data_IF_340129011028
#
_entry.id   IF_340129011028
#
_cell.length_a   1.000
_cell.length_b   1.000
_cell.length_c   1.000
_cell.angle_alpha   90.00
_cell.angle_beta   90.00
_cell.angle_gamma   90.00
#
_symmetry.space_group_name_H-M   'P 1'
#
loop_
_entity.id
_entity.type
_entity.pdbx_description
1 polymer ?
#
# COMPACT_ATOMS: atom_id res chain seq x y z
N UNK A 1 -1.67 -6.91 -8.98
CA UNK A 1 -0.67 -7.65 -9.23
C UNK A 1 0.69 -7.87 -8.49
N UNK A 2 0.86 -8.68 -8.82
CA UNK A 2 2.36 -8.78 -8.09
C UNK A 2 3.34 -8.60 -9.18
N UNK A 3 4.72 -8.25 -8.54
CA UNK A 3 5.72 -8.54 -9.55
C UNK A 3 7.23 -8.99 -8.42
N UNK A 4 7.80 -10.01 -9.12
CA UNK A 4 8.89 -10.25 -8.14
C UNK A 4 10.29 -10.14 -8.80
N UNK A 5 11.01 -9.52 -7.92
CA UNK A 5 12.86 -9.15 -8.45
C UNK A 5 13.70 -9.94 -7.37
N UNK A 6 14.62 -9.68 -7.60
CA UNK A 6 16.53 -10.42 -7.13
C UNK A 6 15.80 -10.55 -5.60
N UNK A 7 15.84 -9.22 -4.95
CA UNK A 7 15.35 -8.85 -3.77
C UNK A 7 14.22 -8.85 -2.60
N UNK A 8 12.92 -8.13 -3.58
CA UNK A 8 12.08 -7.66 -3.20
C UNK A 8 10.89 -8.38 -4.15
N UNK A 9 9.71 -8.87 -3.28
CA UNK A 9 8.83 -8.91 -4.08
C UNK A 9 7.28 -7.65 -4.03
N UNK A 10 7.00 -7.32 -4.73
CA UNK A 10 5.58 -6.14 -4.65
C UNK A 10 4.55 -6.82 -5.43
N UNK A 11 3.47 -6.60 -4.10
CA UNK A 11 2.02 -6.12 -4.65
C UNK A 11 1.72 -4.84 -4.58
N UNK A 12 0.90 -4.75 -5.68
CA UNK A 12 0.77 -3.48 -6.10
C UNK A 12 -0.66 -3.07 -6.81
N UNK A 13 -1.10 -2.37 -7.21
CA UNK A 13 -2.67 -1.80 -7.40
C UNK A 13 -2.33 -1.57 -8.68
N UNK A 14 -3.25 -1.56 -9.95
CA UNK A 14 -3.20 -1.37 -11.28
C UNK A 14 -4.48 -0.62 -12.02
N UNK A 15 -4.58 0.43 -12.01
CA UNK A 15 -6.12 0.70 -11.96
C UNK A 15 -6.33 1.97 -12.32
N UNK A 16 -7.56 2.70 -12.08
CA UNK A 16 -7.88 4.34 -12.06
C UNK A 16 -8.04 4.41 -10.45
N UNK A 17 -7.63 5.19 -9.84
CA UNK A 17 -7.43 5.44 -8.75
C UNK A 17 -5.50 4.74 -7.69
N UNK A 18 -4.98 3.44 -8.58
CA UNK A 18 -3.31 3.36 -8.91
C UNK A 18 -3.48 2.81 -7.13
N UNK A 19 -2.45 2.74 -6.24
CA UNK A 19 -1.79 2.45 -5.09
C UNK A 19 -3.19 2.49 -4.18
N UNK A 20 -4.38 3.25 -4.23
CA UNK A 20 -5.36 3.59 -3.17
C UNK A 20 -6.23 2.42 -3.28
N UNK A 21 -5.97 1.82 -4.56
CA UNK A 21 -6.68 0.35 -4.86
C UNK A 21 -6.93 -0.74 -3.99
N UNK A 22 -5.14 -0.57 -3.18
CA UNK A 22 -4.77 -2.18 -2.53
C UNK A 22 -4.34 -1.35 -0.93
N UNK A 23 -3.97 -0.25 -0.85
CA UNK A 23 -4.13 0.27 0.27
C UNK A 23 -4.87 -0.21 1.85
N UNK A 24 -3.85 -0.12 2.60
CA UNK A 24 -4.86 -0.20 3.87
C UNK A 24 -5.52 0.70 4.29
N UNK A 25 -5.83 2.16 3.75
CA UNK A 25 -5.64 2.78 4.40
C UNK A 25 -4.94 3.89 5.38
N UNK A 26 -3.76 3.51 6.01
CA UNK A 26 -3.13 3.71 6.73
C UNK A 26 -2.61 5.49 6.56
N UNK A 27 -2.63 6.13 7.15
CA UNK A 27 -1.59 7.50 7.11
C UNK A 27 -1.37 8.38 8.30
N UNK A 28 0.21 7.70 8.56
CA UNK A 28 0.95 8.01 9.83
C UNK A 28 1.74 9.26 9.02
N UNK A 29 2.14 10.27 9.85
CA UNK A 29 2.80 11.34 9.50
C UNK A 29 4.18 10.72 9.66
N UNK A 30 5.29 11.15 9.07
CA UNK A 30 6.82 10.69 9.19
C UNK A 30 7.53 11.29 10.50
N UNK A 31 8.65 10.34 11.12
CA UNK A 31 8.46 11.24 12.24
C UNK A 31 9.75 11.74 11.94
N UNK A 32 10.64 12.88 12.87
CA UNK A 32 11.58 13.71 12.43
C UNK A 32 12.50 13.52 12.07
N UNK A 33 12.87 12.31 12.33
CA UNK A 33 14.62 11.98 11.51
C UNK A 33 14.46 11.22 10.07
N UNK A 34 12.86 11.11 9.42
CA UNK A 34 12.68 11.38 8.12
C UNK A 34 13.25 12.83 7.49
N UNK A 35 12.61 13.50 8.37
CA UNK A 35 12.87 15.18 7.41
C UNK A 35 14.64 15.26 7.97
N UNK A 36 14.90 15.11 8.73
CA UNK A 36 16.46 14.98 9.34
C UNK A 36 17.55 14.29 7.87
N UNK A 37 16.80 13.12 7.15
CA UNK A 37 17.50 12.60 6.24
C UNK A 37 18.84 13.34 5.72
N UNK A 38 19.98 12.65 5.52
CA UNK A 38 21.33 13.13 5.47
C UNK A 38 21.44 13.39 3.64
N UNK A 39 20.51 12.63 3.15
CA UNK A 39 20.19 12.97 1.82
C UNK A 39 19.62 13.78 1.10
N UNK A 40 18.57 14.71 1.70
CA UNK A 40 17.80 16.06 1.53
C UNK A 40 17.58 16.65 2.59
N UNK A 41 17.97 16.71 3.57
CA UNK A 41 17.97 17.76 4.82
C UNK A 41 18.39 19.05 4.51
N UNK A 42 19.33 19.33 3.88
CA UNK A 42 20.38 20.40 3.23
C UNK A 42 19.57 21.30 1.93
N UNK A 43 18.14 20.77 1.49
CA UNK A 43 17.81 20.94 0.27
C UNK A 43 16.69 22.51 1.03
N UNK A 44 16.13 22.09 2.24
CA UNK A 44 14.60 22.36 2.44
C UNK A 44 14.69 22.12 3.66
N UNK A 45 13.15 22.91 4.71
CA UNK A 45 13.22 22.51 5.81
C UNK A 45 12.14 21.90 5.82
N UNK A 46 12.19 20.57 5.29
CA UNK A 46 11.17 19.99 5.36
C UNK A 46 10.15 19.30 6.09
N UNK A 47 9.87 19.22 7.32
CA UNK A 47 8.98 19.06 8.40
C UNK A 47 7.89 20.54 8.18
N UNK A 48 9.09 22.00 8.09
CA UNK A 48 7.98 23.30 7.90
C UNK A 48 7.22 23.02 6.75
N UNK A 49 8.03 22.87 5.18
CA UNK A 49 7.03 23.07 3.76
C UNK A 49 6.04 21.63 4.12
N UNK A 50 5.76 20.49 4.23
CA UNK A 50 4.99 19.64 4.14
C UNK A 50 4.19 19.64 5.16
N UNK A 51 4.34 20.38 6.22
CA UNK A 51 3.37 20.32 7.07
C UNK A 51 1.67 20.82 6.70
N UNK A 52 1.92 21.34 5.85
CA UNK A 52 0.49 22.15 5.42
C UNK A 52 0.06 21.42 4.70
N UNK A 53 0.79 20.18 3.42
CA UNK A 53 0.67 19.70 2.79
C UNK A 53 -0.18 18.04 3.32
N UNK A 54 0.43 18.14 4.50
CA UNK A 54 0.15 16.60 5.32
C UNK A 54 -1.50 17.22 6.01
N UNK A 55 -1.48 18.17 6.53
CA UNK A 55 -3.10 18.73 6.65
C UNK A 55 -3.95 18.98 5.96
N UNK A 56 -3.32 19.37 4.42
CA UNK A 56 -4.38 19.23 3.04
C UNK A 56 -5.05 17.79 2.70
N UNK A 57 -4.05 16.63 2.47
CA UNK A 57 -3.75 15.23 2.42
C UNK A 57 -4.66 14.82 3.55
N UNK A 58 -4.85 14.78 4.86
CA UNK A 58 -5.53 14.34 5.85
C UNK A 58 -6.97 14.68 5.66
N UNK A 59 -7.43 15.93 5.05
CA UNK A 59 -8.78 16.35 5.20
C UNK A 59 -9.76 15.78 3.94
N UNK A 60 -8.63 16.40 2.61
CA UNK A 60 -8.60 15.50 1.21
C UNK A 60 -9.57 14.01 1.74
N UNK A 61 -8.36 13.27 2.17
CA UNK A 61 -8.87 11.93 2.18
C UNK A 61 -9.97 11.40 3.55
N UNK A 62 -10.07 12.60 4.02
CA UNK A 62 -11.14 11.96 5.63
C UNK A 62 -10.68 11.00 6.56
N UNK A 63 -9.12 11.12 6.50
CA UNK A 63 -7.99 10.42 7.43
C UNK A 63 -8.46 10.68 8.98
N UNK A 64 -9.16 9.80 9.73
CA UNK A 64 -9.28 10.30 11.01
C UNK A 64 -8.79 9.02 11.99
N UNK A 65 -9.05 9.23 13.28
CA UNK A 65 -8.30 7.85 14.32
C UNK A 65 -9.29 6.43 14.07
N UNK A 66 -8.59 5.79 14.32
CA UNK A 66 -10.08 4.64 13.76
C UNK A 66 -9.91 4.09 15.39
N UNK A 67 -11.92 4.03 15.42
CA UNK A 67 -12.67 4.06 16.44
C UNK A 67 -12.50 2.03 16.96
N UNK A 68 -12.64 1.45 15.43
CA UNK A 68 -12.09 -0.34 16.08
C UNK A 68 -11.16 -0.69 16.75
N UNK A 69 -11.71 -1.72 18.23
CA UNK A 69 -10.93 -2.19 19.04
C UNK A 69 -11.59 -3.58 18.94
N UNK A 70 -10.51 -4.78 18.15
CA UNK A 70 -10.69 -6.12 18.21
C UNK A 70 -9.64 -6.55 18.36
N UNK A 71 -9.77 -7.95 18.32
CA UNK A 71 -9.39 -9.05 19.28
C UNK A 71 -7.43 -8.42 18.85
N UNK A 72 -6.90 -8.46 17.52
CA UNK A 72 -5.97 -8.18 17.44
C UNK A 72 -5.39 -6.93 17.71
N UNK A 73 -5.61 -5.77 17.78
CA UNK A 73 -5.65 -4.60 19.17
C UNK A 73 -5.29 -5.01 20.30
N UNK A 74 -5.89 -6.12 20.62
CA UNK A 74 -5.73 -6.46 22.08
C UNK A 74 -4.08 -6.84 21.92
N UNK A 75 -3.79 -8.03 20.96
CA UNK A 75 -2.90 -8.73 21.04
C UNK A 75 -1.95 -7.68 20.44
N UNK A 76 -1.76 -6.72 20.08
CA UNK A 76 -0.60 -5.50 19.53
C UNK A 76 -0.61 -4.56 21.01
N UNK A 77 -1.45 -4.54 21.87
CA UNK A 77 -0.84 -4.19 23.46
C UNK A 77 -0.53 -4.83 23.93
N UNK A 78 -1.03 -6.44 24.25
CA UNK A 78 -0.22 -7.09 24.90
C UNK A 78 1.17 -7.42 24.73
N UNK A 79 1.90 -7.44 23.42
CA UNK A 79 3.03 -7.71 22.49
C UNK A 79 4.02 -6.27 23.13
N UNK A 80 2.79 -4.87 23.16
CA UNK A 80 3.75 -3.68 23.00
C UNK A 80 3.95 -3.69 24.69
N UNK A 81 3.22 -4.18 26.25
CA UNK A 81 3.52 -4.26 27.29
C UNK A 81 4.66 -5.45 27.47
N UNK A 82 4.63 -6.46 26.54
CA UNK A 82 6.14 -7.68 26.86
C UNK A 82 6.96 -7.36 26.48
N UNK A 83 7.35 -6.25 25.57
CA UNK A 83 8.59 -5.61 24.55
C UNK A 83 8.89 -4.00 25.73
N UNK A 84 8.09 -4.19 26.69
CA UNK A 84 8.15 -2.78 27.91
C UNK A 84 7.91 -1.61 27.33
N UNK A 85 7.59 -1.25 25.97
CA UNK A 85 6.84 -0.27 25.20
C UNK A 85 5.22 -0.08 24.94
N UNK A 86 4.83 -0.48 26.19
CA UNK A 86 3.15 -0.06 26.19
C UNK A 86 2.92 1.50 25.67
N UNK A 87 3.62 2.35 25.74
CA UNK A 87 3.31 4.22 25.90
C UNK A 87 3.42 4.13 24.10
N UNK A 88 4.23 3.32 23.32
CA UNK A 88 4.03 3.40 21.95
C UNK A 88 3.22 2.67 20.92
N UNK A 89 2.39 2.12 21.62
CA UNK A 89 1.15 1.66 21.15
C UNK A 89 -0.15 3.02 20.62
N UNK A 90 -0.19 2.83 19.60
CA UNK A 90 -1.49 3.44 19.09
C UNK A 90 -2.01 2.89 17.96
N UNK A 91 -3.62 3.72 17.94
CA UNK A 91 -4.56 3.51 16.47
C UNK A 91 -4.07 4.15 16.03
N UNK A 92 -4.20 3.35 14.70
CA UNK A 92 -4.03 4.23 13.23
C UNK A 92 -4.99 5.29 12.88
N UNK A 93 -4.79 6.30 12.41
CA UNK A 93 -5.21 7.40 11.35
C UNK A 93 -5.79 6.66 10.04
N UNK A 94 -6.68 6.69 9.62
CA UNK A 94 -7.00 5.99 8.24
C UNK A 94 -8.17 6.85 7.39
N UNK A 95 -7.67 6.25 6.33
CA UNK A 95 -9.13 6.72 5.18
C UNK A 95 -10.13 6.00 4.92
N UNK A 96 -11.24 6.58 5.76
CA UNK A 96 -12.04 5.34 6.00
C UNK A 96 -13.67 6.12 6.83
N UNK A 97 -14.05 6.02 5.87
CA UNK A 97 -15.35 6.87 6.71
C UNK A 97 -16.08 5.51 7.26
N UNK A 98 -16.33 5.93 8.59
CA UNK A 98 -17.13 4.69 9.61
C UNK A 98 -18.46 5.20 9.87
N UNK A 99 -18.98 6.41 9.29
CA UNK A 99 -20.29 7.22 9.64
C UNK A 99 -20.62 7.27 11.36
N UNK A 100 -21.82 7.38 11.65
CA UNK A 100 -22.47 7.70 12.76
C UNK A 100 -22.76 6.15 13.50
N UNK A 101 -22.03 5.93 14.60
CA UNK A 101 -21.69 4.62 15.50
C UNK A 101 -23.65 4.10 15.22
N UNK A 102 -23.78 2.52 14.85
CA UNK A 102 -25.25 2.16 15.02
C UNK A 102 -25.57 2.12 13.47
N UNK A 103 -24.75 3.41 12.62
CA UNK A 103 -25.29 3.55 11.19
C UNK A 103 -24.22 2.43 10.20
N UNK A 104 -23.77 1.92 10.41
CA UNK A 104 -22.63 0.84 9.60
C UNK A 104 -23.55 0.31 8.60
N UNK A 105 -22.53 0.51 7.13
CA UNK A 105 -23.90 0.15 6.08
C UNK A 105 -24.49 0.61 5.26
N UNK A 106 -24.71 2.57 6.20
CA UNK A 106 -26.01 3.51 5.51
C UNK A 106 -24.71 4.47 4.80
N UNK A 107 -25.71 4.45 3.76
CA UNK A 107 -25.05 6.00 2.75
C UNK A 107 -25.68 6.69 3.20
N UNK A 108 -24.51 8.02 3.06
CA UNK A 108 -24.91 9.38 3.10
C UNK A 108 -24.78 10.07 1.81
N UNK A 109 -25.22 11.10 1.86
CA UNK A 109 -24.31 11.98 0.76
C UNK A 109 -22.67 12.45 1.71
N UNK A 110 -22.26 12.98 0.18
CA UNK A 110 -20.70 13.51 0.03
C UNK A 110 -20.51 14.34 1.89
N UNK A 111 -19.51 13.48 2.42
CA UNK A 111 -19.09 13.66 3.90
C UNK A 111 -18.14 14.58 4.11
N UNK A 112 -17.67 14.92 2.76
CA UNK A 112 -16.08 15.52 2.88
C UNK A 112 -16.16 16.58 1.82
N UNK A 113 -16.37 17.12 0.63
CA UNK A 113 -16.61 17.75 -0.17
C UNK A 113 -17.80 18.68 -0.29
N UNK A 114 -18.87 19.17 1.00
CA UNK A 114 -19.24 20.57 0.40
C UNK A 114 -20.87 19.76 -0.49
N UNK A 115 -20.81 18.42 -0.69
CA UNK A 115 -21.92 17.99 -1.50
C UNK A 115 -21.58 17.74 -3.12
N UNK A 116 -19.74 18.20 -3.25
CA UNK A 116 -19.45 18.08 -4.72
C UNK A 116 -18.76 16.90 -5.00
N UNK A 117 -18.36 16.10 -3.56
CA UNK A 117 -18.21 14.55 -3.43
C UNK A 117 -19.38 13.74 -4.15
N UNK A 118 -18.85 12.20 -4.49
CA UNK A 118 -19.83 11.04 -4.24
C UNK A 118 -20.44 10.70 -2.87
N UNK A 119 -21.45 10.58 -2.49
CA UNK A 119 -21.94 9.92 -1.45
C UNK A 119 -20.46 8.44 -0.43
N UNK A 120 -21.10 8.25 0.80
CA UNK A 120 -20.21 7.33 1.26
C UNK A 120 -21.48 6.54 1.91
N UNK A 121 -20.77 5.28 2.34
CA UNK A 121 -20.93 4.30 2.74
C UNK A 121 -20.48 4.00 4.41
N UNK A 122 -21.47 3.93 5.28
CA UNK A 122 -20.41 3.64 6.83
C UNK A 122 -19.98 2.29 6.47
N UNK A 123 -18.83 2.42 7.50
CA UNK A 123 -17.70 1.26 6.97
C UNK A 123 -18.47 0.02 8.14
N UNK A 124 -18.45 -1.20 7.66
CA UNK A 124 -19.00 -2.48 8.32
C UNK A 124 -17.96 -3.40 8.55
N UNK A 125 -16.36 -2.74 8.97
CA UNK A 125 -15.47 -3.78 9.75
C UNK A 125 -15.09 -5.15 8.72
N UNK A 126 -15.33 -5.21 7.85
CA UNK A 126 -15.41 -6.20 7.15
C UNK A 126 -13.67 -6.78 6.43
N UNK A 127 -12.49 -6.25 7.11
CA UNK A 127 -11.19 -6.53 6.78
C UNK A 127 -10.80 -6.41 5.50
N UNK A 128 -11.80 -5.99 4.57
CA UNK A 128 -11.55 -6.36 3.28
C UNK A 128 -10.93 -4.69 2.49
N UNK A 129 -10.31 -4.36 3.10
CA UNK A 129 -9.86 -2.90 2.55
C UNK A 129 -8.76 -2.75 1.49
N UNK A 130 -8.05 -4.19 1.56
CA UNK A 130 -6.60 -4.22 0.59
C UNK A 130 -7.10 -4.90 -0.70
N UNK A 131 -8.29 -5.57 -0.37
CA UNK A 131 -8.68 -6.69 -1.38
C UNK A 131 -9.77 -5.82 -2.30
N UNK A 132 -10.24 -4.65 -1.52
CA UNK A 132 -11.34 -4.09 -2.40
C UNK A 132 -12.69 -3.46 -1.52
N UNK A 133 -12.75 -2.08 -1.17
CA UNK A 133 -13.76 -2.13 0.33
C UNK A 133 -15.30 -2.10 -1.41
N UNK A 134 -16.02 -3.03 -1.14
CA UNK A 134 -17.75 -3.51 -1.96
C UNK A 134 -18.59 -2.57 -1.22
N UNK A 135 -18.36 -1.61 0.26
CA UNK A 135 -19.52 -0.66 0.30
C UNK A 135 -18.84 0.97 0.14
N UNK A 136 -18.16 0.83 -0.27
CA UNK A 136 -18.00 2.50 -0.79
C UNK A 136 -17.17 3.47 0.65
N UNK A 137 -16.87 2.76 1.92
CA UNK A 137 -16.37 3.19 2.86
C UNK A 137 -15.00 3.93 2.79
N UNK A 138 -14.06 3.44 2.30
CA UNK A 138 -12.71 3.00 1.49
C UNK A 138 -12.55 4.60 0.76
N UNK A 139 -11.75 5.74 1.02
CA UNK A 139 -11.80 6.63 0.37
C UNK A 139 -10.20 6.12 -0.80
N UNK A 140 -10.71 6.01 -1.87
CA UNK A 140 -9.54 5.62 -2.78
C UNK A 140 -9.65 7.11 -3.60
N UNK A 141 -8.59 6.88 -4.49
CA UNK A 141 -8.32 8.35 -5.28
C UNK A 141 -9.77 8.73 -6.55
N UNK A 142 -10.11 7.21 -6.76
CA UNK A 142 -11.39 7.87 -7.65
C UNK A 142 -12.85 8.25 -7.19
N UNK A 143 -12.97 8.02 -5.68
CA UNK A 143 -13.96 8.72 -4.74
C UNK A 143 -13.80 10.04 -4.24
N UNK A 144 -12.69 10.63 -4.20
CA UNK A 144 -12.02 11.51 -4.08
C UNK A 144 -11.28 13.07 -5.23
N UNK A 145 -10.10 12.68 -5.27
CA UNK A 145 -9.17 13.61 -6.39
C UNK A 145 -9.42 13.39 -7.50
N UNK A 146 -9.69 12.25 -7.98
CA UNK A 146 -10.45 12.08 -9.37
C UNK A 146 -11.70 12.26 -9.67
N UNK A 147 -12.48 12.14 -8.76
CA UNK A 147 -13.74 12.45 -9.20
C UNK A 147 -14.04 13.73 -8.78
N UNK A 148 -13.25 14.42 -7.99
CA UNK A 148 -13.58 15.69 -8.32
C UNK A 148 -13.10 16.45 -9.26
N UNK A 149 -11.60 15.73 -9.77
CA UNK A 149 -11.27 16.76 -10.75
C UNK A 149 -12.38 16.46 -12.55
N UNK A 150 -12.89 15.03 -12.53
CA UNK A 150 -13.69 15.18 -13.75
C UNK A 150 -14.51 16.34 -13.78
N UNK A 151 -14.98 15.95 -12.48
CA UNK A 151 -16.16 17.53 -12.07
C UNK A 151 -15.75 18.51 -12.67
N UNK A 152 -14.23 18.90 -12.39
CA UNK A 152 -13.34 20.06 -13.23
C UNK A 152 -13.08 19.93 -14.45
N UNK A 153 -13.50 18.86 -15.20
CA UNK A 153 -13.51 18.52 -16.89
C UNK A 153 -11.98 17.48 -16.91
N UNK A 154 -11.68 17.36 -16.40
CA UNK A 154 -10.30 16.15 -16.35
C UNK A 154 -10.95 14.94 -16.98
N UNK A 155 -10.23 14.88 -18.56
CA UNK A 155 -10.64 13.07 -19.06
C UNK A 155 -9.93 12.45 -18.12
N UNK A 156 -10.49 11.21 -17.38
CA UNK A 156 -9.73 9.87 -17.33
C UNK A 156 -9.66 9.01 -18.20
N UNK A 157 -8.59 8.40 -18.66
CA UNK A 157 -8.84 7.23 -19.83
C UNK A 157 -8.07 5.95 -19.21
N UNK A 158 -9.25 5.33 -18.76
CA UNK A 158 -8.70 3.94 -18.50
C UNK A 158 -8.66 2.79 -19.60
N UNK A 159 -7.83 1.84 -18.69
CA UNK A 159 -7.30 1.01 -19.54
C UNK A 159 -5.78 1.55 -20.87
N UNK A 160 -5.42 2.50 -20.41
CA UNK A 160 -4.37 2.81 -21.74
C UNK A 160 -3.50 3.32 -20.68
N UNK A 161 -2.80 2.49 -21.77
CA UNK A 161 -0.87 1.90 -21.18
C UNK A 161 -0.05 3.04 -21.93
N UNK A 162 0.93 4.40 -21.11
CA UNK A 162 1.78 5.04 -21.91
C UNK A 162 2.69 3.84 -22.24
N UNK A 163 3.07 3.77 -23.56
CA UNK A 163 4.48 2.91 -24.27
C UNK A 163 5.65 3.99 -25.06
N UNK A 164 5.43 4.92 -25.17
CA UNK A 164 6.51 6.05 -25.16
C UNK A 164 6.17 7.94 -24.73
N UNK A 165 6.56 8.35 -24.23
CA UNK A 165 6.73 9.98 -24.50
C UNK A 165 7.67 10.33 -25.51
N UNK A 166 7.43 11.62 -26.62
CA UNK A 166 8.41 12.31 -27.56
C UNK A 166 8.37 13.71 -27.44
N UNK A 167 9.75 14.50 -27.62
CA UNK A 167 9.37 15.81 -27.90
C UNK A 167 9.12 16.15 -29.57
N UNK A 168 8.16 16.93 -28.81
CA UNK A 168 7.10 17.33 -31.09
C UNK A 168 8.56 18.77 -30.92
N UNK A 169 8.43 18.48 -32.58
CA UNK A 169 8.85 19.98 -33.05
C UNK A 169 8.07 20.96 -32.98
N UNK A 170 8.41 22.01 -32.58
CA UNK A 170 7.31 23.30 -32.47
C UNK A 170 7.29 23.63 -31.14
N UNK A 171 7.44 22.47 -29.79
CA UNK A 171 7.62 22.41 -28.36
C UNK A 171 6.08 21.07 -28.04
N UNK A 172 6.05 21.20 -26.88
CA UNK A 172 5.39 20.34 -26.17
C UNK A 172 5.87 18.41 -26.66
N UNK A 173 4.62 17.39 -26.31
CA UNK A 173 5.17 16.05 -26.55
C UNK A 173 3.98 15.91 -26.72
N UNK A 174 4.49 14.16 -27.85
CA UNK A 174 3.11 13.35 -28.14
C UNK A 174 3.24 12.30 -26.88
N UNK A 175 2.60 11.67 -26.40
CA UNK A 175 2.34 10.74 -25.52
C UNK A 175 1.41 9.29 -26.55
N UNK A 176 2.59 8.44 -26.22
CA UNK A 176 1.88 6.85 -27.47
C UNK A 176 1.67 5.90 -26.26
N UNK A 177 0.34 5.51 -26.95
CA UNK A 177 -0.49 4.45 -25.89
C UNK A 177 -1.16 3.50 -26.46
N UNK A 178 -1.44 2.52 -25.75
CA UNK A 178 -2.14 1.26 -26.12
C UNK A 178 -2.84 0.82 -25.14
N UNK A 179 -3.73 -0.08 -25.75
CA UNK A 179 -4.64 -0.57 -24.83
C UNK A 179 -3.64 -1.53 -23.59
N UNK A 180 -4.33 -1.32 -22.28
CA UNK A 180 -3.39 -1.96 -21.72
C UNK A 180 -3.96 -3.61 -21.27
N UNK A 181 -4.35 -4.01 -21.68
CA UNK A 181 -4.88 -5.62 -21.66
C UNK A 181 -4.86 -6.08 -22.75
N UNK A 182 -3.94 -5.35 -23.97
CA UNK A 182 -4.37 -6.20 -25.51
C UNK A 182 -3.55 -4.99 -26.26
N UNK A 183 -2.44 -5.76 -27.15
CA UNK A 183 -1.74 -4.83 -27.95
C UNK A 183 -2.40 -4.63 -29.46
N UNK A 184 -3.60 -3.37 -28.66
CA UNK A 184 -4.46 -2.84 -29.66
C UNK A 184 -4.58 -1.49 -28.87
N UNK A 185 -5.94 -0.31 -30.05
CA UNK A 185 -6.18 0.79 -29.98
C UNK A 185 -4.63 1.50 -29.71
N UNK A 186 -3.78 1.54 -30.65
CA UNK A 186 -2.65 2.51 -30.35
C UNK A 186 -3.45 4.37 -31.13
N UNK A 187 -3.26 5.19 -29.55
CA UNK A 187 -3.94 6.25 -29.91
C UNK A 187 -2.88 7.19 -29.37
N UNK A 188 -2.48 8.24 -30.13
CA UNK A 188 -1.40 9.35 -29.83
C UNK A 188 -1.99 10.68 -29.11
N UNK A 189 -1.65 11.01 -28.16
CA UNK A 189 -2.33 12.30 -27.67
C UNK A 189 -1.02 13.42 -27.91
N UNK A 190 -1.20 14.80 -27.35
CA UNK A 190 -0.62 15.61 -27.70
C UNK A 190 -0.77 16.92 -26.57
N UNK A 191 -0.02 17.01 -25.77
CA UNK A 191 0.16 17.89 -24.69
C UNK A 191 1.40 19.08 -24.63
N UNK A 192 1.36 20.55 -23.99
CA UNK A 192 2.06 21.28 -23.92
C UNK A 192 3.17 20.90 -22.77
N UNK A 193 2.93 20.00 -21.77
CA UNK A 193 3.25 19.45 -20.41
C UNK A 193 3.07 17.89 -20.18
N UNK A 194 3.54 16.89 -19.68
CA UNK A 194 3.50 16.00 -19.06
C UNK A 194 3.82 15.41 -18.16
N UNK A 195 3.06 15.10 -17.30
CA UNK A 195 3.44 14.73 -15.85
C UNK A 195 3.46 13.35 -15.64
N UNK A 196 4.58 12.69 -15.10
CA UNK A 196 4.60 11.06 -15.36
C UNK A 196 4.46 11.00 -13.84
N UNK A 197 3.26 10.06 -13.06
CA UNK A 197 2.96 9.84 -12.03
C UNK A 197 1.80 8.21 -12.18
N UNK A 198 2.99 7.49 -13.23
CA UNK A 198 2.18 6.08 -12.81
C UNK A 198 3.08 5.54 -11.93
N UNK A 199 3.98 5.61 -10.80
CA UNK A 199 3.89 4.84 -9.39
C UNK A 199 5.41 4.46 -10.14
N UNK A 200 6.60 4.04 -8.73
CA UNK A 200 7.71 4.17 -9.06
C UNK A 200 8.06 2.55 -10.45
N UNK A 201 7.18 1.49 -10.33
CA UNK A 201 7.52 0.34 -11.14
C UNK A 201 6.59 0.90 -12.49
N UNK A 202 5.88 1.64 -12.58
CA UNK A 202 5.48 2.74 -14.34
C UNK A 202 6.04 3.31 -14.58
N UNK A 203 6.76 4.25 -14.28
CA UNK A 203 7.21 5.53 -14.55
C UNK A 203 8.95 5.06 -14.61
N UNK A 204 9.59 4.52 -13.85
CA UNK A 204 11.04 4.46 -13.77
C UNK A 204 11.31 3.43 -15.03
N UNK A 205 10.65 2.27 -14.99
CA UNK A 205 10.75 1.66 -16.78
C UNK A 205 10.70 2.13 -17.65
N UNK A 206 9.40 2.90 -18.17
CA UNK A 206 9.23 3.94 -18.78
C UNK A 206 10.38 4.87 -19.15
N UNK A 207 10.83 6.01 -18.57
CA UNK A 207 11.56 6.43 -18.67
C UNK A 207 13.16 5.60 -18.23
N UNK A 208 13.31 4.90 -18.39
CA UNK A 208 14.21 3.85 -18.87
C UNK A 208 14.52 4.08 -20.19
N UNK A 209 13.12 3.39 -20.61
CA UNK A 209 13.10 2.92 -22.06
C UNK A 209 12.86 4.08 -23.19
N UNK A 210 12.79 5.28 -22.14
CA UNK A 210 12.74 6.61 -23.36
C UNK A 210 14.14 6.85 -22.99
N UNK A 211 15.23 6.98 -22.46
CA UNK A 211 16.50 7.13 -22.17
C UNK A 211 17.15 6.23 -23.38
N UNK A 212 17.15 5.59 -23.54
CA UNK A 212 17.50 4.50 -24.42
C UNK A 212 17.20 4.90 -25.68
N UNK A 213 16.22 5.01 -26.50
CA UNK A 213 15.60 5.58 -27.01
C UNK A 213 16.15 6.70 -27.63
N UNK A 214 16.91 6.86 -29.04
CA UNK A 214 17.35 8.44 -29.46
C UNK A 214 16.53 9.33 -29.67
N UNK A 215 14.90 8.87 -30.35
CA UNK A 215 13.86 9.32 -30.44
C UNK A 215 12.67 9.55 -29.14
N UNK A 216 13.49 9.44 -28.16
CA UNK A 216 12.69 8.94 -26.82
C UNK A 216 13.31 10.57 -25.78
N UNK A 217 13.52 10.08 -24.79
CA UNK A 217 13.87 11.25 -23.82
C UNK A 217 15.81 11.15 -23.46
N UNK A 218 15.99 11.56 -24.07
CA UNK A 218 17.85 10.76 -24.21
C UNK A 218 18.60 11.32 -23.24
N UNK A 219 18.11 12.49 -23.14
CA UNK A 219 18.93 14.05 -21.78
C UNK A 219 18.17 13.32 -20.45
N UNK A 220 17.67 12.58 -20.03
CA UNK A 220 17.25 12.27 -18.33
C UNK A 220 18.67 11.95 -18.27
N UNK A 221 18.68 11.75 -17.24
CA UNK A 221 19.89 11.83 -15.88
C UNK A 221 20.30 10.39 -15.95
N UNK A 222 21.73 10.30 -15.56
CA UNK A 222 22.13 8.78 -15.41
C UNK A 222 21.83 8.45 -13.86
N UNK A 223 21.39 8.71 -12.96
CA UNK A 223 20.96 8.67 -11.86
C UNK A 223 19.83 7.98 -11.79
N UNK A 224 19.18 7.89 -12.97
CA UNK A 224 17.70 7.00 -12.98
C UNK A 224 17.40 6.08 -12.46
N UNK A 225 16.78 5.74 -11.48
CA UNK A 225 16.85 4.06 -11.84
C UNK A 225 17.38 3.79 -9.92
N UNK A 226 18.16 4.99 -10.03
CA UNK A 226 19.29 4.66 -8.52
C UNK A 226 18.52 4.98 -7.39
N UNK A 227 18.72 4.86 -5.87
CA UNK A 227 18.21 4.73 -5.12
C UNK A 227 16.39 4.68 -4.95
N UNK A 228 16.34 3.66 -5.52
CA UNK A 228 14.99 3.09 -5.38
C UNK A 228 14.53 2.24 -3.78
N UNK A 229 13.65 3.12 -3.51
CA UNK A 229 13.03 2.66 -1.64
C UNK A 229 12.39 1.61 -1.49
N UNK A 230 12.33 0.92 -0.76
CA UNK A 230 11.22 -0.09 0.02
C UNK A 230 10.50 0.77 1.67
N UNK A 231 9.50 0.28 2.08
CA UNK A 231 9.32 0.57 3.25
C UNK A 231 9.98 -0.55 4.10
N UNK A 232 11.18 -1.13 3.38
CA UNK A 232 11.87 -1.94 4.38
C UNK A 232 11.32 -2.86 5.26
N UNK A 233 10.14 -3.87 4.74
CA UNK A 233 9.10 -4.53 5.00
C UNK A 233 8.94 -5.83 5.35
N UNK A 234 8.68 -6.69 6.26
CA UNK A 234 9.00 -8.38 6.89
C UNK A 234 7.46 -8.53 6.85
N UNK A 235 6.79 -9.79 6.35
CA UNK A 235 5.46 -9.81 6.06
C UNK A 235 5.82 -11.60 7.30
N UNK A 236 5.14 -11.27 8.72
CA UNK A 236 5.23 -12.76 9.53
C UNK A 236 3.47 -13.40 9.47
N UNK A 237 3.56 -14.25 9.16
CA UNK A 237 1.84 -14.96 9.28
C UNK A 237 1.94 -15.66 10.45
N UNK A 238 0.66 -15.06 11.69
CA UNK A 238 0.70 -16.03 12.62
C UNK A 238 -0.56 -17.37 12.42
N UNK A 239 -0.98 -18.36 12.71
CA UNK A 239 -2.21 -19.15 12.42
C UNK A 239 -2.56 -19.51 13.83
N UNK A 240 -4.06 -19.35 14.02
CA UNK A 240 -4.60 -20.24 15.02
C UNK A 240 -4.59 -21.66 14.84
N UNK A 241 -4.81 -22.30 16.04
CA UNK A 241 -4.86 -23.86 15.79
C UNK A 241 -6.28 -24.01 16.18
N UNK A 242 -7.17 -23.10 16.40
CA UNK A 242 -8.45 -23.76 16.29
C UNK A 242 -9.29 -22.21 15.58
N UNK A 243 -10.67 -21.84 15.48
CA UNK A 243 -11.69 -21.03 14.82
C UNK A 243 -12.71 -20.49 15.96
N UNK A 244 -12.04 -20.73 17.39
CA UNK A 244 -12.63 -19.92 18.48
C UNK A 244 -12.62 -18.38 18.09
N UNK A 245 -12.01 -17.68 17.33
CA UNK A 245 -11.56 -16.52 17.51
C UNK A 245 -12.04 -16.10 15.79
N UNK A 246 -12.75 -15.16 15.32
CA UNK A 246 -12.55 -14.48 14.03
C UNK A 246 -11.64 -13.28 14.00
N UNK A 247 -10.42 -13.36 13.95
CA UNK A 247 -9.68 -12.61 13.33
C UNK A 247 -9.55 -11.71 11.80
N UNK A 248 -10.52 -11.82 11.29
CA UNK A 248 -10.57 -10.96 10.16
C UNK A 248 -12.15 -9.79 10.43
N UNK A 249 -12.21 -9.27 11.68
CA UNK A 249 -13.32 -8.32 12.37
C UNK A 249 -12.10 -7.42 12.33
N UNK A 250 -12.86 -6.36 11.68
CA UNK A 250 -12.16 -5.19 11.88
C UNK A 250 -11.89 -4.28 10.63
N UNK A 251 -11.10 -3.63 10.46
CA UNK A 251 -10.44 -2.96 9.22
C UNK A 251 -9.08 -3.75 8.71
N UNK A 252 -8.19 -3.72 7.94
CA UNK A 252 -7.21 -3.54 7.24
C UNK A 252 -6.11 -3.80 8.64
N UNK A 253 -5.90 -2.67 8.87
CA UNK A 253 -4.74 -2.02 10.14
C UNK A 253 -5.52 -1.15 10.51
N UNK A 254 -5.63 -1.68 11.44
CA UNK A 254 -6.03 -0.77 12.81
C UNK A 254 -5.40 -0.09 14.05
N UNK A 255 -4.20 -1.07 14.43
CA UNK A 255 -2.98 -0.11 15.09
C UNK A 255 -1.63 -0.68 15.06
N UNK A 256 -1.03 -0.18 15.67
CA UNK A 256 0.69 0.16 15.37
C UNK A 256 1.40 -0.22 16.53
N UNK A 257 2.11 -0.92 16.96
CA UNK A 257 3.62 -0.08 17.98
C UNK A 257 5.09 -0.15 17.54
N UNK A 258 5.21 0.75 17.95
CA UNK A 258 6.83 1.19 17.78
C UNK A 258 8.10 0.25 18.91
N UNK A 259 7.97 -0.46 18.36
CA UNK A 259 9.31 -1.58 18.52
C UNK A 259 10.35 -0.76 19.69
N UNK A 260 11.18 0.04 18.65
CA UNK A 260 12.30 0.87 19.17
C UNK A 260 11.83 2.18 17.68
N UNK A 261 12.96 3.13 17.86
CA UNK A 261 12.85 4.84 17.43
C UNK A 261 13.07 4.15 15.94
N UNK A 262 13.50 3.57 14.82
CA UNK A 262 13.56 2.81 13.96
C UNK A 262 12.77 1.71 13.16
N UNK A 263 11.70 1.39 13.75
CA UNK A 263 11.17 0.14 13.88
C UNK A 263 10.02 0.06 14.47
N UNK A 264 8.66 -0.36 13.37
CA UNK A 264 7.07 -0.76 14.33
C UNK A 264 6.45 -2.19 13.47
N UNK A 265 5.75 -2.87 13.71
CA UNK A 265 4.72 -3.37 13.39
C UNK A 265 3.21 -3.19 13.42
N UNK A 266 2.89 -3.44 12.62
CA UNK A 266 1.04 -3.55 12.24
C UNK A 266 0.38 -4.77 12.42
N UNK A 267 -0.74 -4.84 13.26
CA UNK A 267 -1.45 -5.87 12.59
C UNK A 267 -2.42 -5.82 11.55
N UNK A 268 -2.76 -7.42 10.40
CA UNK A 268 -2.96 -6.70 9.10
C UNK A 268 -4.19 -7.88 9.30
N UNK A 269 -5.64 -7.16 8.96
CA UNK A 269 -6.40 -8.61 8.40
C UNK A 269 -6.90 -8.49 7.40
N UNK A 270 -7.48 -9.60 6.56
CA UNK A 270 -7.92 -9.93 5.25
C UNK A 270 -10.03 -9.82 5.53
N UNK A 271 -10.70 -9.47 4.78
CA UNK A 271 -11.73 -9.77 4.79
C UNK A 271 -12.20 -11.18 4.73
N UNK A 272 -13.05 -11.55 5.50
CA UNK A 272 -14.00 -13.02 5.74
C UNK A 272 -13.76 -13.88 4.58
N UNK A 273 -13.35 -15.37 3.98
CA UNK A 273 -13.39 -15.98 3.13
C UNK A 273 -11.79 -15.81 1.89
N UNK A 274 -11.00 -14.40 2.16
CA UNK A 274 -9.55 -14.29 1.72
C UNK A 274 -8.61 -15.87 2.38
N UNK A 275 -8.38 -16.29 1.05
CA UNK A 275 -6.81 -17.32 1.52
C UNK A 275 -5.82 -16.35 0.51
N UNK A 276 -5.45 -15.37 0.27
CA UNK A 276 -4.95 -14.54 -0.38
C UNK A 276 -3.23 -15.26 -0.18
N UNK A 277 -3.10 -14.87 0.82
CA UNK A 277 -1.22 -15.54 1.58
C UNK A 277 -1.42 -16.81 1.78
N UNK A 278 -2.47 -17.42 1.47
CA UNK A 278 -2.21 -19.07 2.05
C UNK A 278 -1.44 -19.65 1.52
N UNK A 279 -0.59 -19.56 0.15
CA UNK A 279 -0.21 -19.84 -0.67
C UNK A 279 1.43 -19.73 -0.25
N UNK A 280 1.74 -18.38 0.24
CA UNK A 280 2.46 -17.77 0.28
C UNK A 280 3.32 -18.40 1.80
N UNK A 281 2.39 -19.08 2.82
CA UNK A 281 2.83 -18.72 4.47
C UNK A 281 3.82 -20.28 4.54
N UNK A 282 5.26 -20.17 4.68
CA UNK A 282 6.29 -21.19 4.76
C UNK A 282 6.65 -20.76 6.25
N UNK A 283 7.05 -21.93 6.73
CA UNK A 283 7.84 -21.74 7.84
C UNK A 283 8.87 -20.64 8.01
N UNK A 284 9.30 -19.90 9.08
CA UNK A 284 10.19 -19.60 9.48
C UNK A 284 11.08 -20.88 9.81
N UNK A 285 12.35 -20.56 8.38
CA UNK A 285 13.50 -21.06 8.88
C UNK A 285 15.01 -20.42 8.88
N UNK A 286 15.32 -19.95 9.67
CA UNK A 286 16.68 -19.11 10.06
C UNK A 286 18.00 -19.77 9.56
N UNK A 287 18.92 -18.81 8.54
CA UNK A 287 19.63 -19.39 7.69
C UNK A 287 20.66 -18.57 7.07
N UNK A 288 22.31 -18.15 7.79
CA UNK A 288 23.24 -17.85 7.08
C UNK A 288 22.86 -18.31 4.99
N UNK A 289 22.69 -19.20 4.93
CA UNK A 289 22.52 -19.82 3.30
C UNK A 289 21.68 -20.09 3.01
N UNK A 290 21.12 -20.38 1.88
CA UNK A 290 20.04 -20.84 1.08
C UNK A 290 19.89 -22.55 1.24
N UNK A 291 20.81 -23.08 1.09
CA UNK A 291 20.78 -24.55 1.79
C UNK A 291 20.61 -24.96 3.58
N UNK A 292 21.00 -23.65 3.83
CA UNK A 292 20.64 -23.69 5.46
C UNK A 292 19.41 -23.44 6.04
N UNK A 293 18.74 -22.81 5.16
CA UNK A 293 17.47 -22.35 5.32
C UNK A 293 16.32 -23.89 4.50
N UNK A 294 16.81 -23.87 3.47
CA UNK A 294 15.96 -25.54 3.09
C UNK A 294 16.10 -26.60 3.91
N UNK A 295 17.18 -26.73 4.62
CA UNK A 295 17.33 -27.88 5.91
C UNK A 295 16.45 -27.71 6.58
N UNK A 296 16.40 -26.42 7.12
CA UNK A 296 15.81 -26.03 8.49
C UNK A 296 14.56 -25.98 8.36
N UNK A 297 13.22 -25.68 7.21
CA UNK A 297 12.31 -25.77 6.47
C UNK A 297 12.09 -27.05 6.45
N UNK A 298 12.91 -27.95 5.82
CA UNK A 298 12.97 -29.71 5.79
C UNK A 298 12.55 -30.20 7.43
N UNK A 299 13.17 -29.62 8.21
CA UNK A 299 13.74 -29.72 9.83
C UNK A 299 11.93 -29.14 10.42
N UNK A 300 11.82 -28.28 10.59
CA UNK A 300 10.13 -27.78 10.54
C UNK A 300 9.21 -28.47 10.55
N UNK A 301 9.35 -28.58 8.88
CA UNK A 301 8.12 -29.57 8.36
C UNK A 301 8.27 -31.02 8.73
N UNK A 302 8.85 -31.25 8.72
CA UNK A 302 9.09 -33.00 9.35
C UNK A 302 9.00 -32.98 11.47
N UNK A 303 9.16 -31.69 12.00
CA UNK A 303 8.83 -32.04 13.00
C UNK A 303 7.03 -30.76 13.36
N UNK A 304 6.62 -30.26 12.80
CA UNK A 304 5.12 -30.10 12.94
C UNK A 304 4.29 -29.78 11.38
N UNK A 305 4.66 -30.47 10.40
CA UNK A 305 3.97 -31.16 9.07
C UNK A 305 2.90 -31.04 9.45
N UNK A 306 2.32 -31.64 10.48
CA UNK A 306 0.40 -31.56 10.63
C UNK A 306 -0.23 -30.52 11.17
N UNK A 307 0.35 -29.63 11.79
CA UNK A 307 0.41 -27.78 11.80
C UNK A 307 0.21 -27.56 10.63
N UNK A 308 0.75 -27.63 9.73
CA UNK A 308 1.06 -26.90 8.07
C UNK A 308 0.13 -27.12 7.47
N UNK A 309 -0.11 -28.71 7.23
CA UNK A 309 -1.23 -29.66 6.78
C UNK A 309 -2.31 -29.17 7.30
N UNK A 310 -2.82 -28.72 8.45
CA UNK A 310 -3.87 -28.16 9.18
C UNK A 310 -4.38 -26.72 8.35
N UNK A 311 -3.36 -25.66 8.56
CA UNK A 311 -3.10 -24.71 8.26
C UNK A 311 -3.29 -24.45 6.71
N UNK A 312 -2.81 -25.39 5.59
CA UNK A 312 -3.08 -25.51 4.27
C UNK A 312 -4.27 -25.63 3.87
N UNK A 313 -5.20 -26.24 4.80
CA UNK A 313 -6.44 -26.75 4.69
C UNK A 313 -7.58 -25.84 5.39
N UNK A 314 -7.40 -24.96 6.05
CA UNK A 314 -8.10 -24.23 6.41
C UNK A 314 -8.97 -23.39 5.32
N UNK A 315 -9.88 -23.37 5.85
CA UNK A 315 -11.08 -22.62 4.78
C UNK A 315 -11.46 -21.41 4.13
N UNK A 316 -11.16 -20.83 5.67
CA UNK A 316 -11.27 -19.14 5.70
C UNK A 316 -9.66 -19.09 6.40
N UNK A 317 -8.31 -18.50 6.13
CA UNK A 317 -6.98 -18.18 6.47
C UNK A 317 -7.66 -16.64 6.83
N UNK A 318 -8.49 -15.96 6.54
CA UNK A 318 -8.01 -14.68 6.79
C UNK A 318 -8.92 -14.91 8.50
N UNK A 319 -10.12 -15.80 8.92
CA UNK A 319 -10.47 -15.88 9.85
C UNK A 319 -9.70 -16.69 11.25
N UNK A 320 -8.76 -16.98 10.84
CA UNK A 320 -7.61 -17.93 11.42
C UNK A 320 -6.42 -17.38 11.54
N UNK A 321 -6.45 -16.46 10.98
CA UNK A 321 -4.56 -16.15 10.65
C UNK A 321 -5.12 -14.38 11.31
N UNK A 322 -3.24 -13.99 11.62
CA UNK A 322 -3.29 -12.58 11.42
C UNK A 322 -1.37 -12.70 11.42
N UNK A 323 -1.93 -11.45 10.47
CA UNK A 323 -0.51 -11.11 9.41
C UNK A 323 0.31 -9.72 10.25
N UNK A 324 1.10 -9.65 10.39
CA UNK A 324 2.30 -9.17 10.79
C UNK A 324 2.65 -7.85 10.19
N UNK A 325 2.96 -6.76 9.97
CA UNK A 325 4.31 -6.45 8.91
C UNK A 325 4.78 -5.59 9.65
N UNK A 326 6.41 -5.93 9.56
CA UNK A 326 7.25 -5.04 10.45
C UNK A 326 8.15 -4.72 9.27
N UNK A 327 8.14 -3.12 9.58
CA UNK A 327 8.90 -2.04 9.22
C UNK A 327 9.78 -1.24 9.45
N UNK A 328 10.82 -0.98 8.87
CA UNK A 328 12.07 0.09 9.77
C UNK A 328 12.75 0.92 8.63
N UNK A 329 12.81 2.11 9.07
CA UNK A 329 13.40 3.35 8.53
C UNK A 329 14.47 3.53 8.55
N UNK A 330 15.34 2.23 7.63
CA UNK A 330 16.60 2.18 7.72
C UNK A 330 17.26 2.38 6.34
N UNK A 331 18.24 3.51 5.98
CA UNK A 331 18.99 3.59 4.80
C UNK A 331 19.09 2.01 3.98
N UNK A 332 18.48 1.60 3.07
CA UNK A 332 18.23 0.99 1.96
C UNK A 332 17.75 1.61 0.55
N UNK A 333 18.73 1.00 -0.36
CA UNK A 333 18.39 1.10 -1.39
C UNK A 333 18.43 0.27 -2.66
N UNK A 334 17.58 0.45 -3.27
CA UNK A 334 17.79 -0.83 -4.74
C UNK A 334 18.04 -0.10 -5.42
N UNK A 335 18.10 -0.48 -7.12
CA UNK A 335 18.45 -0.16 -8.30
C UNK A 335 17.65 -0.64 -9.46
N UNK A 336 16.61 -0.16 -10.06
CA UNK A 336 15.92 -0.52 -11.12
C UNK A 336 17.01 -0.04 -12.46
N UNK A 337 16.60 -0.93 -13.29
CA UNK A 337 17.74 -0.56 -14.75
C UNK A 337 16.90 -1.55 -15.61
#
# INVERSE_FOLDING_TARGET
>A
QMSFFDHVTVVHGVGVGGGSLVYACTHPTPKDDFFEAASWKHLANWKSELEPHYQTATRMLGAEPNPCDEIGDQIVREIAADLGRADHYEKTRVAIYFGEKGKEGKEVPDPYFDGKGPSRVGCIQCGACMTGCRVGAKNTLDLNYLYLAEGLGCVIRPETEVTAVREREGGGYVVETKCSTADRDHVNFTADNVVFAGGVLGTIPLLLAMKADPLGLPRLSDRLGDFVRTNSESIIGVCAEDDAVDYAKGIAISSIVHTDDHSHFEIVRYGKGSNFFQPYFLPHAPGKSLAGRVAETVRILRRHGGRYRAMKRAKDMASQSTIMLYMRTLEGSLKLR
#
